data_IF_848749625560
#
_entry.id   IF_848749625560
#
_cell.length_a   1.000
_cell.length_b   1.000
_cell.length_c   1.000
_cell.angle_alpha   90.00
_cell.angle_beta   90.00
_cell.angle_gamma   90.00
#
_symmetry.space_group_name_H-M   'P 1'
#
loop_
_entity.id
_entity.type
_entity.pdbx_description
1 polymer ?
#
# COMPACT_ATOMS: atom_id res chain seq x y z
N UNK A 1 -3.29 18.66 22.57
CA UNK A 1 -3.90 17.30 22.32
C UNK A 1 -2.71 16.07 22.37
N UNK A 2 -3.20 15.13 23.07
CA UNK A 2 -2.04 13.98 22.74
C UNK A 2 -2.46 13.48 21.22
N UNK A 3 -0.85 13.59 20.81
CA UNK A 3 -1.06 12.46 19.42
C UNK A 3 -0.91 11.10 19.69
N UNK A 4 -2.08 10.62 19.08
CA UNK A 4 -2.02 8.91 19.06
C UNK A 4 -1.16 8.96 17.71
N UNK A 5 -0.31 7.14 18.25
CA UNK A 5 -0.02 7.61 16.28
C UNK A 5 -0.95 6.62 16.13
N UNK A 6 -1.70 6.93 14.38
CA UNK A 6 -2.29 6.33 13.56
C UNK A 6 -2.28 4.62 13.49
N UNK A 7 -0.42 4.75 13.39
CA UNK A 7 -0.17 3.01 13.32
C UNK A 7 0.15 2.41 14.67
N UNK A 8 -0.39 0.83 14.52
CA UNK A 8 0.44 0.34 15.72
C UNK A 8 1.91 -0.17 15.69
N UNK A 9 2.27 -0.40 17.11
CA UNK A 9 3.71 -1.09 17.13
C UNK A 9 4.23 -2.06 16.64
N UNK A 10 2.91 -2.89 16.40
CA UNK A 10 3.19 -4.37 15.65
C UNK A 10 3.38 -4.32 14.17
N UNK A 11 2.41 -3.04 13.68
CA UNK A 11 3.05 -2.87 12.10
C UNK A 11 4.03 -2.07 11.72
N UNK A 12 4.54 -1.04 13.01
CA UNK A 12 5.99 -0.69 12.98
C UNK A 12 7.06 -2.04 12.61
N UNK A 13 6.97 -2.99 13.70
CA UNK A 13 7.25 -4.28 13.74
C UNK A 13 7.75 -5.25 12.01
N UNK A 14 6.89 -5.27 11.44
CA UNK A 14 6.42 -5.60 10.36
C UNK A 14 7.17 -4.94 9.07
N UNK A 15 7.43 -3.55 9.59
CA UNK A 15 8.32 -2.98 8.89
C UNK A 15 9.98 -2.51 8.93
N UNK A 16 10.39 -3.22 9.74
CA UNK A 16 12.24 -3.89 10.10
C UNK A 16 12.38 -3.92 8.74
N UNK A 17 13.43 -3.52 8.08
CA UNK A 17 14.21 -3.47 7.22
C UNK A 17 13.94 -3.07 5.52
N UNK A 18 12.55 -2.49 5.68
CA UNK A 18 11.61 -2.00 4.78
C UNK A 18 12.12 -0.11 4.28
N UNK A 19 12.30 0.05 3.35
CA UNK A 19 12.44 1.72 3.17
C UNK A 19 11.48 2.93 2.23
N UNK A 20 11.21 3.63 2.84
CA UNK A 20 9.97 4.34 2.49
C UNK A 20 10.65 4.81 1.13
N UNK A 21 9.96 4.34 -0.09
CA UNK A 21 10.51 5.06 -1.28
C UNK A 21 9.76 6.19 -2.08
N UNK A 22 8.36 6.34 -1.43
CA UNK A 22 7.39 6.78 -2.07
C UNK A 22 6.43 7.28 -1.25
N UNK A 23 5.66 8.90 -1.26
CA UNK A 23 4.43 8.60 -0.60
C UNK A 23 3.46 9.36 -1.96
N UNK A 24 2.54 9.05 -2.02
CA UNK A 24 1.47 9.18 -3.32
C UNK A 24 0.00 9.69 -2.68
N UNK A 25 -0.61 10.22 -3.17
CA UNK A 25 -2.25 10.15 -2.60
C UNK A 25 -3.04 9.61 -3.68
N UNK A 26 -3.77 8.50 -3.54
CA UNK A 26 -4.48 7.96 -4.05
C UNK A 26 -5.43 8.23 -4.37
N UNK A 27 -6.15 8.01 -5.40
CA UNK A 27 -7.27 8.72 -6.60
C UNK A 27 -8.66 7.53 -6.89
N UNK A 28 -7.99 6.67 -6.45
CA UNK A 28 -9.34 5.59 -7.03
C UNK A 28 -8.56 4.15 -7.09
N UNK A 29 -9.62 2.99 -7.02
CA UNK A 29 -8.98 1.89 -7.78
C UNK A 29 -9.52 1.25 -8.58
N UNK A 30 -9.14 0.51 -9.24
CA UNK A 30 -9.89 -0.73 -10.47
C UNK A 30 -9.45 -2.28 -10.00
N UNK A 31 -10.51 -2.92 -9.99
CA UNK A 31 -10.86 -4.34 -9.64
C UNK A 31 -10.76 -5.61 -10.74
N UNK A 32 -10.64 -6.30 -10.70
CA UNK A 32 -10.12 -7.28 -11.64
C UNK A 32 -11.37 -7.02 -13.05
N UNK A 33 -12.27 -7.27 -12.10
CA UNK A 33 -13.86 -7.20 -13.29
C UNK A 33 -14.04 -5.78 -14.09
N UNK A 34 -13.04 -4.91 -13.55
CA UNK A 34 -13.37 -3.59 -14.38
C UNK A 34 -14.34 -2.43 -13.72
N UNK A 35 -14.63 -2.95 -12.26
CA UNK A 35 -15.18 -2.02 -11.29
C UNK A 35 -14.14 -1.05 -10.60
N UNK A 36 -14.32 0.45 -10.84
CA UNK A 36 -13.80 1.55 -10.92
C UNK A 36 -14.31 2.71 -9.79
N UNK A 37 -13.74 2.88 -8.78
CA UNK A 37 -13.98 3.83 -7.44
C UNK A 37 -12.97 4.89 -7.17
N UNK A 38 -13.16 6.13 -7.22
CA UNK A 38 -12.57 7.12 -6.71
C UNK A 38 -12.01 7.28 -5.11
N UNK A 39 -12.78 6.63 -4.64
CA UNK A 39 -12.30 6.24 -3.41
C UNK A 39 -11.19 5.13 -2.69
N UNK A 40 -10.72 5.00 -1.88
CA UNK A 40 -9.89 4.06 -1.34
C UNK A 40 -10.81 2.94 -1.01
N UNK A 41 -10.97 2.03 -1.40
CA UNK A 41 -11.78 0.74 -0.46
C UNK A 41 -11.11 -0.22 0.01
N UNK A 42 -9.39 0.05 -0.09
CA UNK A 42 -8.41 -1.02 0.72
C UNK A 42 -8.37 -1.61 -0.61
N UNK A 43 -7.56 -3.04 -0.10
CA UNK A 43 -6.73 -3.74 -1.41
C UNK A 43 -8.31 -5.18 -1.54
N UNK A 44 -8.24 -5.32 -2.78
CA UNK A 44 -8.60 -7.07 -2.38
C UNK A 44 -7.16 -7.05 -3.89
N UNK A 45 -7.40 -8.95 -3.80
CA UNK A 45 -6.41 -9.21 -4.93
C UNK A 45 -6.55 -9.02 -6.29
N UNK A 46 -5.36 -8.95 -6.39
CA UNK A 46 -5.38 -8.17 -8.13
C UNK A 46 -5.96 -6.78 -7.95
N UNK A 47 -6.38 -5.95 -7.26
CA UNK A 47 -6.70 -4.89 -7.23
C UNK A 47 -5.77 -3.59 -7.63
N UNK A 48 -6.13 -2.81 -8.78
CA UNK A 48 -5.63 -1.71 -9.13
C UNK A 48 -4.98 -0.53 -8.39
N UNK A 49 -4.62 -0.11 -7.62
CA UNK A 49 -4.01 1.24 -6.88
C UNK A 49 -4.26 2.19 -7.37
N UNK A 50 -5.01 3.37 -8.07
CA UNK A 50 -4.33 4.30 -8.94
C UNK A 50 -4.19 5.54 -7.98
N UNK A 51 -2.76 6.40 -8.18
CA UNK A 51 -2.37 7.77 -7.96
C UNK A 51 -2.89 8.78 -8.55
N UNK A 52 -2.76 10.62 -8.00
CA UNK A 52 -3.03 11.19 -8.64
C UNK A 52 -1.63 11.65 -9.78
N UNK A 53 -0.71 11.03 -9.73
CA UNK A 53 0.57 11.73 -10.42
C UNK A 53 0.26 10.55 -11.68
N UNK A 54 -0.70 9.67 -12.27
CA UNK A 54 -0.84 8.73 -12.76
C UNK A 54 -0.53 7.12 -13.26
N UNK A 55 0.64 7.02 -11.62
CA UNK A 55 0.93 5.78 -11.46
C UNK A 55 0.13 4.79 -10.82
N UNK A 56 0.26 3.37 -10.74
CA UNK A 56 -0.12 2.39 -10.11
C UNK A 56 0.50 1.23 -9.63
N UNK A 57 -0.29 0.94 -8.41
CA UNK A 57 0.51 -0.46 -8.03
C UNK A 57 -0.88 -1.59 -7.92
N UNK A 58 -0.33 -2.69 -7.91
CA UNK A 58 -1.52 -3.98 -7.76
C UNK A 58 -1.31 -4.71 -6.15
N UNK A 59 -2.15 -5.09 -5.55
CA UNK A 59 -2.52 -5.35 -4.31
C UNK A 59 -2.18 -6.98 -4.82
N UNK A 60 -1.01 -7.20 -3.62
CA UNK A 60 -0.96 -8.47 -3.55
C UNK A 60 -1.72 -9.59 -2.27
N UNK A 61 -2.22 -8.99 -1.48
CA UNK A 61 -3.37 -8.25 -0.04
C UNK A 61 -4.48 -8.48 0.18
N UNK A 62 -5.13 -8.44 1.39
CA UNK A 62 -6.67 -8.32 1.71
C UNK A 62 -6.66 -7.03 2.96
N UNK A 63 -8.12 -6.21 2.06
CA UNK A 63 -7.53 -5.56 3.22
C UNK A 63 -9.11 -4.29 3.33
N UNK A 64 -9.99 -4.42 3.81
CA UNK A 64 -10.93 -3.26 3.42
C UNK A 64 -10.86 -2.28 4.47
N UNK A 65 -10.45 -1.08 3.59
CA UNK A 65 -11.14 0.15 4.66
C UNK A 65 -11.65 1.39 3.85
N UNK A 66 -12.13 2.18 4.32
CA UNK A 66 -12.65 3.22 3.33
C UNK A 66 -12.06 4.60 3.57
N UNK A 67 -11.27 5.13 2.73
CA UNK A 67 -10.71 6.68 2.60
C UNK A 67 -10.87 7.17 1.80
N UNK A 68 -11.42 8.68 1.52
CA UNK A 68 -11.37 9.65 0.62
C UNK A 68 -9.79 10.26 0.02
N UNK A 69 -9.28 9.81 -0.69
CA UNK A 69 -7.82 10.41 -1.43
C UNK A 69 -6.77 10.38 -0.12
N UNK A 70 -6.70 9.05 0.50
CA UNK A 70 -5.43 8.85 1.66
C UNK A 70 -4.10 9.28 0.55
N UNK A 71 -3.37 9.33 2.31
CA UNK A 71 -1.65 9.10 1.36
C UNK A 71 -1.76 7.77 1.49
N UNK A 72 -0.57 7.35 0.88
CA UNK A 72 -0.14 5.60 0.43
C UNK A 72 1.40 5.99 0.49
N UNK A 73 1.94 5.78 1.87
CA UNK A 73 3.31 5.28 2.07
C UNK A 73 3.84 4.10 0.91
N UNK A 74 4.74 4.32 0.54
CA UNK A 74 4.87 3.16 0.18
C UNK A 74 6.86 2.50 0.24
N UNK A 75 6.83 1.53 0.33
CA UNK A 75 7.62 0.94 0.93
C UNK A 75 8.39 0.01 0.35
N UNK A 76 10.09 -0.15 0.03
CA UNK A 76 10.57 -1.31 -0.55
C UNK A 76 11.72 -1.63 0.14
N UNK A 77 11.94 -3.38 0.18
CA UNK A 77 12.66 -3.95 0.78
C UNK A 77 12.96 -5.20 -0.09
N UNK A 78 14.84 -4.71 -0.76
CA UNK A 78 15.28 -5.66 -1.02
C UNK A 78 15.70 -6.93 -0.27
N UNK A 79 16.18 -7.93 -1.46
CA UNK A 79 16.15 -9.49 -0.51
C UNK A 79 17.01 -10.73 -1.70
N UNK A 80 17.81 -10.92 -1.48
CA UNK A 80 18.58 -12.21 -2.16
C UNK A 80 17.81 -13.50 -2.13
N UNK A 81 17.33 -13.91 -3.30
CA UNK A 81 16.63 -15.68 -3.35
C UNK A 81 17.20 -16.06 -4.29
N UNK A 82 17.79 -17.42 -4.15
CA UNK A 82 18.70 -18.26 -5.28
C UNK A 82 19.87 -17.47 -5.99
N UNK A 83 20.47 -16.28 -5.62
CA UNK A 83 21.43 -15.53 -6.20
C UNK A 83 20.42 -14.69 -7.14
N UNK A 84 19.39 -14.44 -7.09
CA UNK A 84 18.59 -13.07 -7.38
C UNK A 84 18.32 -11.86 -6.65
N UNK A 85 18.83 -10.99 -7.00
CA UNK A 85 17.92 -9.64 -5.79
C UNK A 85 16.38 -9.18 -6.48
N UNK A 86 15.64 -9.87 -5.89
CA UNK A 86 14.26 -9.64 -5.72
C UNK A 86 13.75 -7.79 -4.80
N UNK A 87 13.35 -7.50 -5.22
CA UNK A 87 12.16 -6.49 -4.41
C UNK A 87 10.89 -6.61 -4.04
N UNK A 88 10.27 -6.78 -2.72
CA UNK A 88 9.06 -6.40 -2.77
C UNK A 88 8.30 -5.51 -2.25
N UNK A 89 7.32 -4.92 -2.46
CA UNK A 89 6.44 -3.51 -1.87
C UNK A 89 5.43 -4.04 -1.09
N UNK A 90 5.06 -2.79 0.06
CA UNK A 90 4.14 -2.65 0.65
C UNK A 90 3.90 -1.60 0.25
N UNK A 91 2.80 -0.96 1.10
CA UNK A 91 1.90 0.43 1.34
C UNK A 91 1.70 0.53 2.49
N UNK A 92 0.98 1.40 3.21
CA UNK A 92 0.42 1.55 3.99
C UNK A 92 -0.18 2.67 3.86
N UNK A 93 -1.69 2.44 3.96
CA UNK A 93 -3.01 3.27 3.91
C UNK A 93 -3.97 4.05 5.29
N UNK A 94 -3.92 5.08 5.70
CA UNK A 94 -4.54 5.18 7.00
C UNK A 94 -4.71 3.98 8.19
N UNK A 95 -3.00 3.79 8.40
CA UNK A 95 -2.52 2.74 9.27
C UNK A 95 -2.51 1.43 9.09
N UNK A 96 -2.94 1.40 8.09
CA UNK A 96 -3.12 -0.77 7.81
C UNK A 96 -2.50 -0.05 6.54
N UNK A 97 -1.54 -1.77 6.41
CA UNK A 97 -0.77 -2.16 5.39
C UNK A 97 -1.08 -3.57 4.59
N UNK A 98 -0.85 -3.15 3.76
CA UNK A 98 -0.78 -4.14 2.49
C UNK A 98 0.90 -4.66 1.57
N UNK A 99 0.47 -5.48 1.10
CA UNK A 99 1.37 -6.62 0.16
C UNK A 99 1.36 -5.92 -1.08
N UNK A 100 2.32 -5.56 -1.95
CA UNK A 100 1.90 -5.30 -3.69
C UNK A 100 2.62 -5.99 -4.42
N UNK A 101 2.70 -6.18 -5.64
CA UNK A 101 3.38 -6.72 -6.69
C UNK A 101 4.05 -5.51 -7.37
#
# INVERSE_FOLDING_TARGET
>A
MPSYADISENTLEDFEGWTLISVKTVSGFIDEDGTEDSAFEGCDYERTIMFTDGTQVKCDSYGYQYSFMPKAFIFGRSYSYKGSSLTSFKMIVAGEDYDLQ
#
